data_IF_139779981334
#
_entry.id   IF_139779981334
#
_cell.length_a   1.000
_cell.length_b   1.000
_cell.length_c   1.000
_cell.angle_alpha   90.00
_cell.angle_beta   90.00
_cell.angle_gamma   90.00
#
_symmetry.space_group_name_H-M   'P 1'
#
loop_
_entity.id
_entity.type
_entity.pdbx_description
1 polymer ?
#
# COMPACT_ATOMS: atom_id res chain seq x y z
N UNK A 1 5.30 10.60 -17.87
CA UNK A 1 5.00 10.84 -16.79
C UNK A 1 4.70 12.22 -16.43
N UNK A 2 3.78 12.86 -16.48
CA UNK A 2 3.31 14.19 -15.57
C UNK A 2 4.00 14.66 -14.26
N UNK A 3 4.28 16.07 -14.43
CA UNK A 3 5.02 16.58 -13.10
C UNK A 3 3.46 16.67 -11.95
N UNK A 4 3.62 15.85 -10.68
CA UNK A 4 2.59 15.74 -9.78
C UNK A 4 2.50 17.08 -8.98
N UNK A 5 1.43 17.68 -8.99
CA UNK A 5 1.41 19.04 -8.40
C UNK A 5 1.89 18.72 -6.80
N UNK A 6 2.16 19.46 -6.00
CA UNK A 6 2.87 19.58 -4.32
C UNK A 6 1.81 19.22 -3.35
N UNK A 7 0.33 19.51 -3.71
CA UNK A 7 -0.63 19.18 -2.75
C UNK A 7 -1.40 17.71 -3.61
N UNK A 8 -0.81 17.09 -4.22
CA UNK A 8 -1.24 15.79 -5.01
C UNK A 8 -0.54 14.48 -4.57
N UNK A 9 0.64 15.16 -3.78
CA UNK A 9 1.50 13.94 -3.48
C UNK A 9 0.74 13.25 -2.11
N UNK A 10 1.30 11.54 -2.19
CA UNK A 10 0.88 10.70 -1.04
C UNK A 10 0.91 11.41 0.39
N UNK A 11 2.03 12.07 0.82
CA UNK A 11 2.53 12.51 2.17
C UNK A 11 1.91 14.39 1.94
N UNK A 12 1.12 14.27 1.64
CA UNK A 12 0.06 15.79 1.45
C UNK A 12 -1.40 15.42 1.23
N UNK A 13 -1.52 15.18 0.08
CA UNK A 13 -3.26 14.83 0.16
C UNK A 13 -3.78 14.28 1.03
N UNK A 14 -5.10 14.67 1.72
CA UNK A 14 -5.97 13.66 2.39
C UNK A 14 -7.09 13.12 1.28
N UNK A 15 -7.26 12.97 0.19
CA UNK A 15 -7.95 12.35 -0.73
C UNK A 15 -8.05 12.84 -2.38
N UNK A 16 -8.45 11.89 -3.39
CA UNK A 16 -8.31 12.17 -4.73
C UNK A 16 -9.09 13.17 -4.96
N UNK A 17 -9.04 14.13 -5.25
CA UNK A 17 -9.80 15.37 -6.65
C UNK A 17 -11.09 14.44 -6.72
N UNK A 18 -12.09 14.97 -7.34
CA UNK A 18 -12.93 14.31 -8.30
C UNK A 18 -12.56 14.36 -9.59
N UNK A 19 -11.77 15.16 -10.26
CA UNK A 19 -11.31 15.38 -11.35
C UNK A 19 -10.23 14.58 -11.72
N UNK A 20 -9.70 13.82 -10.69
CA UNK A 20 -8.55 12.49 -10.94
C UNK A 20 -9.67 11.67 -10.83
N UNK A 21 -10.33 11.05 -9.74
CA UNK A 21 -11.21 10.01 -9.55
C UNK A 21 -12.83 10.04 -10.19
N UNK A 22 -12.81 10.79 -11.34
CA UNK A 22 -13.48 11.28 -12.25
C UNK A 22 -15.16 9.93 -12.50
N UNK A 23 -14.54 8.68 -12.60
CA UNK A 23 -15.39 7.79 -12.54
C UNK A 23 -16.46 7.93 -11.54
N UNK A 24 -15.65 8.19 -10.01
CA UNK A 24 -16.05 7.53 -8.50
C UNK A 24 -17.43 7.57 -8.71
N UNK A 25 -18.23 8.68 -9.20
CA UNK A 25 -19.59 9.25 -8.87
C UNK A 25 -20.47 8.58 -9.62
N UNK A 26 -19.68 7.99 -10.45
CA UNK A 26 -20.73 7.15 -11.61
C UNK A 26 -20.92 5.93 -11.52
N UNK A 27 -19.52 5.29 -10.68
CA UNK A 27 -19.41 4.08 -10.23
C UNK A 27 -18.96 4.18 -8.90
N UNK A 28 -20.49 4.56 -7.75
CA UNK A 28 -19.74 4.35 -6.47
C UNK A 28 -19.51 3.18 -5.79
N UNK A 29 -18.66 3.26 -4.66
CA UNK A 29 -18.17 1.87 -3.86
C UNK A 29 -19.05 0.74 -3.68
N UNK A 30 -19.68 1.06 -2.87
CA UNK A 30 -21.27 0.14 -2.19
C UNK A 30 -21.79 -0.90 -3.38
N UNK A 31 -21.91 0.01 -4.79
CA UNK A 31 -22.36 -0.96 -5.74
C UNK A 31 -21.19 -1.61 -6.77
N UNK A 32 -20.20 -1.46 -6.58
CA UNK A 32 -19.16 -2.11 -7.55
C UNK A 32 -19.35 -3.62 -7.28
N UNK A 33 -19.81 -4.75 -6.47
CA UNK A 33 -19.74 -5.81 -6.53
C UNK A 33 -21.15 -6.47 -7.12
N UNK A 34 -22.00 -5.56 -7.42
CA UNK A 34 -23.28 -5.50 -7.95
C UNK A 34 -23.51 -5.20 -9.61
N UNK A 35 -22.43 -4.77 -9.73
CA UNK A 35 -22.24 -4.11 -11.18
C UNK A 35 -22.13 -5.49 -12.82
N UNK A 36 -22.74 -5.51 -13.31
CA UNK A 36 -22.60 -6.40 -14.63
C UNK A 36 -21.07 -6.66 -14.84
N UNK A 37 -20.22 -5.76 -14.97
CA UNK A 37 -18.56 -5.23 -15.49
C UNK A 37 -18.14 -5.77 -14.22
N UNK A 38 -18.24 -6.28 -12.89
CA UNK A 38 -17.55 -6.61 -11.89
C UNK A 38 -17.23 -8.46 -12.24
N UNK A 39 -15.91 -8.35 -12.36
CA UNK A 39 -15.87 -9.99 -12.66
C UNK A 39 -14.34 -10.18 -12.33
N UNK A 40 -13.65 -11.41 -12.53
CA UNK A 40 -12.20 -11.50 -11.44
C UNK A 40 -11.54 -11.16 -11.48
N UNK A 41 -11.14 -10.11 -12.15
CA UNK A 41 -9.84 -8.99 -12.27
C UNK A 41 -10.00 -8.12 -11.09
N UNK A 42 -11.84 -7.62 -10.83
CA UNK A 42 -11.83 -6.63 -10.22
C UNK A 42 -11.77 -7.20 -8.67
N UNK A 43 -12.10 -8.55 -8.81
CA UNK A 43 -12.24 -8.93 -7.32
C UNK A 43 -10.75 -9.31 -6.73
N UNK A 44 -9.82 -9.85 -7.89
CA UNK A 44 -8.61 -10.22 -7.33
C UNK A 44 -7.65 -8.91 -7.31
N UNK A 45 -8.26 -7.66 -7.80
CA UNK A 45 -7.27 -6.18 -6.90
C UNK A 45 -8.16 -6.31 -5.78
N UNK A 46 -9.04 -6.42 -5.18
CA UNK A 46 -9.73 -6.09 -3.93
C UNK A 46 -8.79 -6.87 -3.02
N UNK A 47 -8.75 -8.85 -3.67
CA UNK A 47 -8.14 -8.96 -2.76
C UNK A 47 -6.71 -8.90 -2.28
N UNK A 48 -6.36 -8.74 -3.50
CA UNK A 48 -4.31 -8.04 -3.05
C UNK A 48 -4.60 -7.17 -1.75
N UNK A 49 -4.82 -5.87 -2.50
CA UNK A 49 -5.13 -4.87 -1.63
C UNK A 49 -5.54 -5.16 0.03
N UNK A 50 -6.92 -6.08 0.22
CA UNK A 50 -7.43 -6.33 1.45
C UNK A 50 -6.04 -7.35 2.04
N UNK A 51 -5.55 -8.35 1.67
CA UNK A 51 -4.31 -9.09 2.17
C UNK A 51 -3.29 -8.49 2.47
N UNK A 52 -2.79 -7.38 1.87
CA UNK A 52 -1.79 -5.93 1.99
C UNK A 52 -1.89 -5.58 3.60
N UNK A 53 -3.55 -5.00 3.17
CA UNK A 53 -4.12 -4.57 4.40
C UNK A 53 -3.72 -5.23 6.02
N UNK A 54 -3.99 -6.43 5.67
CA UNK A 54 -4.33 -7.02 6.94
C UNK A 54 -3.10 -7.83 6.82
N UNK A 55 -1.78 -7.95 6.37
CA UNK A 55 -0.58 -8.00 6.65
C UNK A 55 0.27 -6.96 7.87
N UNK A 56 0.10 -5.52 6.62
CA UNK A 56 0.62 -5.04 7.54
C UNK A 56 0.03 -4.34 9.35
N UNK A 57 -1.52 -4.67 8.94
CA UNK A 57 -2.31 -4.50 10.43
C UNK A 57 -1.02 -5.71 11.12
N UNK A 58 -1.24 -6.78 10.81
CA UNK A 58 -0.46 -7.33 11.68
C UNK A 58 0.70 -7.37 11.98
N UNK A 59 1.92 -7.19 11.17
CA UNK A 59 3.03 -6.85 11.62
C UNK A 59 2.95 -5.40 12.47
N UNK A 60 1.70 -4.21 12.28
CA UNK A 60 1.81 -3.36 13.49
C UNK A 60 1.40 -3.87 14.74
N UNK A 61 0.65 -4.59 14.54
CA UNK A 61 0.08 -5.11 16.07
C UNK A 61 1.63 -6.14 16.75
N UNK A 62 1.88 -7.01 15.87
CA UNK A 62 3.09 -7.92 16.52
C UNK A 62 4.06 -6.62 17.17
N UNK A 63 4.28 -5.62 16.70
CA UNK A 63 5.87 -4.26 16.95
C UNK A 63 4.80 -4.10 18.72
N UNK A 64 3.49 -3.74 18.40
CA UNK A 64 2.67 -3.04 19.34
C UNK A 64 3.01 -3.85 20.66
N UNK A 65 2.56 -5.14 20.44
CA UNK A 65 1.88 -6.51 21.53
C UNK A 65 4.02 -6.63 22.38
N UNK A 66 5.19 -6.42 21.24
CA UNK A 66 6.05 -6.46 21.66
C UNK A 66 6.24 -5.39 22.20
N UNK A 67 6.44 -4.10 22.49
CA UNK A 67 6.59 -2.61 23.03
C UNK A 67 5.71 -2.68 24.46
N UNK A 68 4.60 -3.14 24.59
CA UNK A 68 3.70 -3.19 25.96
C UNK A 68 4.25 -4.22 26.34
N UNK A 69 5.11 -5.43 26.27
CA UNK A 69 5.46 -6.24 26.95
C UNK A 69 4.61 -7.55 26.99
N UNK A 70 3.46 -7.83 26.16
CA UNK A 70 2.68 -8.57 25.87
C UNK A 70 3.44 -10.03 25.39
N UNK A 71 4.34 -9.64 24.26
CA UNK A 71 5.10 -10.92 23.74
C UNK A 71 6.18 -10.63 24.12
N UNK A 72 7.27 -11.42 24.24
CA UNK A 72 8.54 -11.96 24.63
C UNK A 72 9.60 -11.11 23.57
N UNK A 73 10.69 -11.55 23.95
CA UNK A 73 11.52 -11.06 23.35
C UNK A 73 12.05 -12.07 22.04
N UNK A 74 12.13 -13.30 22.83
CA UNK A 74 12.47 -14.95 21.87
C UNK A 74 10.95 -14.87 20.98
N UNK A 75 9.61 -14.65 21.46
CA UNK A 75 8.35 -14.82 20.51
C UNK A 75 8.65 -14.41 19.79
N UNK A 76 8.85 -12.71 19.62
CA UNK A 76 8.86 -11.47 18.71
C UNK A 76 10.09 -11.90 17.34
N UNK A 77 11.12 -12.25 18.36
CA UNK A 77 12.59 -12.46 17.00
C UNK A 77 12.18 -13.94 16.32
N UNK A 78 11.27 -14.79 16.36
CA UNK A 78 11.18 -16.09 15.85
C UNK A 78 10.13 -15.64 14.78
N UNK A 79 9.28 -14.46 14.40
CA UNK A 79 8.39 -14.48 13.40
C UNK A 79 8.75 -12.79 13.07
N UNK A 80 9.21 -12.27 13.45
CA UNK A 80 9.33 -10.69 13.36
C UNK A 80 9.93 -10.64 11.64
N UNK A 81 11.48 -11.07 11.48
CA UNK A 81 11.70 -10.75 10.24
C UNK A 81 11.25 -11.71 9.21
N UNK A 82 10.76 -12.75 9.26
CA UNK A 82 10.44 -13.41 8.50
C UNK A 82 8.57 -12.48 8.22
N UNK A 83 7.92 -12.62 8.97
CA UNK A 83 6.68 -11.49 8.26
C UNK A 83 7.23 -10.27 7.04
N UNK A 84 8.15 -9.68 8.38
CA UNK A 84 8.43 -8.08 7.62
C UNK A 84 8.73 -8.85 5.93
N UNK A 85 9.79 -9.56 5.79
CA UNK A 85 10.36 -9.94 4.73
C UNK A 85 9.02 -10.65 3.51
N UNK A 86 8.32 -10.98 4.17
CA UNK A 86 7.03 -11.79 3.39
C UNK A 86 6.25 -10.64 2.85
N UNK A 87 5.61 -9.42 3.79
CA UNK A 87 5.18 -8.23 3.42
C UNK A 87 5.77 -7.36 2.49
N UNK A 88 6.89 -7.19 3.08
CA UNK A 88 7.47 -6.16 1.82
C UNK A 88 7.89 -6.66 0.44
N UNK A 89 7.83 -8.43 -0.01
CA UNK A 89 8.52 -8.81 -1.10
C UNK A 89 6.90 -8.68 -1.78
N UNK A 90 5.52 -8.85 -0.79
CA UNK A 90 4.40 -8.79 -1.42
C UNK A 90 3.76 -7.60 -1.78
N UNK A 91 4.46 -6.34 -1.68
CA UNK A 91 4.13 -5.21 -1.60
C UNK A 91 4.95 -5.23 -2.97
N UNK A 92 6.47 -4.99 -2.99
CA UNK A 92 7.05 -4.84 -3.88
C UNK A 92 6.26 -5.54 -5.27
N UNK A 93 6.03 -6.76 -5.13
CA UNK A 93 5.45 -8.13 -6.14
C UNK A 93 4.45 -7.37 -6.54
N UNK A 94 3.68 -6.31 -6.25
CA UNK A 94 2.75 -5.78 -6.37
C UNK A 94 2.56 -4.78 -6.71
N UNK A 95 3.28 -3.66 -6.49
CA UNK A 95 3.55 -2.77 -7.28
C UNK A 95 4.19 -3.04 -8.84
N UNK A 96 5.41 -3.34 -8.74
CA UNK A 96 5.90 -3.96 -10.03
C UNK A 96 5.10 -4.73 -11.07
N UNK A 97 4.01 -5.21 -10.11
CA UNK A 97 3.25 -5.76 -11.89
C UNK A 97 2.15 -4.61 -12.02
N UNK A 98 1.99 -3.61 -11.70
CA UNK A 98 0.72 -2.33 -11.90
C UNK A 98 1.36 -1.86 -12.71
N UNK A 99 2.80 -1.51 -12.61
CA UNK A 99 3.96 -0.16 -13.07
C UNK A 99 3.98 -1.24 -14.00
N UNK A 100 4.43 -2.20 -14.24
CA UNK A 100 4.75 -2.96 -15.58
C UNK A 100 3.66 -3.57 -16.72
N UNK A 101 2.27 -3.72 -16.25
CA UNK A 101 1.77 -4.55 -16.85
C UNK A 101 0.29 -3.93 -16.97
N UNK A 102 -0.40 -3.24 -15.66
CA UNK A 102 -1.71 -2.87 -15.34
C UNK A 102 -2.05 -0.98 -16.00
N UNK A 103 -1.16 -0.77 -15.24
CA UNK A 103 -1.16 0.89 -15.56
C UNK A 103 -1.29 1.46 -16.47
N UNK A 104 -0.02 0.58 -17.89
CA UNK A 104 0.12 1.33 -19.17
C UNK A 104 -1.07 0.38 -19.65
N UNK A 105 -1.78 -0.48 -19.55
CA UNK A 105 -3.48 -0.67 -19.97
C UNK A 105 -4.18 0.02 -19.76
N UNK A 106 -4.66 0.50 -18.53
CA UNK A 106 -5.59 1.57 -18.06
C UNK A 106 -5.27 2.64 -18.89
N UNK A 107 -4.07 3.24 -19.10
CA UNK A 107 -3.84 4.50 -19.57
C UNK A 107 -4.68 4.93 -21.40
N UNK A 108 -4.26 3.53 -21.46
CA UNK A 108 -4.87 3.17 -23.05
C UNK A 108 -6.59 3.14 -23.40
N UNK A 109 -6.91 2.98 -22.38
CA UNK A 109 -8.50 3.36 -22.30
C UNK A 109 -9.46 4.33 -22.42
N UNK A 110 -8.97 5.54 -21.72
CA UNK A 110 -9.44 6.82 -21.82
C UNK A 110 -8.20 7.90 -21.39
N UNK A 111 -7.99 8.90 -21.92
CA UNK A 111 -6.79 9.77 -21.69
C UNK A 111 -6.88 10.76 -20.71
N UNK A 112 -8.47 10.89 -20.64
CA UNK A 112 -8.48 11.04 -18.62
C UNK A 112 -7.79 10.82 -17.96
N UNK A 113 -7.50 8.85 -17.71
CA UNK A 113 -7.16 8.26 -16.73
C UNK A 113 -5.74 8.56 -17.07
N UNK A 114 -4.85 9.06 -17.75
CA UNK A 114 -3.05 9.31 -17.54
C UNK A 114 -2.70 9.95 -16.69
N UNK A 115 -3.78 10.72 -16.16
CA UNK A 115 -2.76 11.45 -14.89
C UNK A 115 -3.04 11.05 -13.75
N UNK A 116 -4.20 10.10 -13.44
CA UNK A 116 -4.52 9.32 -12.37
C UNK A 116 -3.43 8.22 -12.02
N UNK A 117 -3.04 7.50 -13.07
CA UNK A 117 -2.22 6.52 -13.31
C UNK A 117 -0.52 6.97 -12.43
N UNK A 118 -0.32 8.16 -13.73
CA UNK A 118 1.05 8.88 -13.37
C UNK A 118 0.67 9.08 -11.91
N UNK A 119 -0.17 9.62 -11.04
CA UNK A 119 -0.37 9.95 -9.76
C UNK A 119 0.44 8.72 -9.02
N UNK A 120 -0.87 7.24 -9.18
CA UNK A 120 -0.78 6.47 -8.33
C UNK A 120 1.15 5.66 -8.58
N UNK A 121 1.63 5.71 -9.80
CA UNK A 121 3.19 5.41 -10.28
C UNK A 121 3.86 6.72 -9.27
N UNK A 122 3.61 7.78 -8.88
CA UNK A 122 4.69 8.79 -8.22
C UNK A 122 4.47 8.63 -6.80
N UNK A 123 3.60 7.46 -5.95
CA UNK A 123 3.05 7.13 -5.06
C UNK A 123 4.07 6.36 -4.69
N UNK A 124 3.64 5.07 -6.01
CA UNK A 124 4.98 3.96 -5.85
C UNK A 124 6.18 3.81 -5.46
N UNK A 125 6.90 4.68 -5.97
CA UNK A 125 8.02 5.72 -5.76
C UNK A 125 8.48 6.55 -4.43
N UNK A 126 7.09 7.26 -3.58
CA UNK A 126 7.37 7.90 -2.47
C UNK A 126 7.46 6.48 -1.59
N UNK A 127 6.51 5.40 -1.95
CA UNK A 127 6.06 4.52 -0.85
C UNK A 127 7.55 3.40 -0.85
N UNK A 128 8.46 3.29 -1.91
CA UNK A 128 9.24 2.62 -2.22
C UNK A 128 10.58 3.62 -0.96
N UNK A 129 10.42 4.86 -1.38
CA UNK A 129 11.69 5.80 -0.01
C UNK A 129 11.40 5.50 1.10
N UNK A 130 9.73 4.58 1.73
CA UNK A 130 10.01 4.75 2.89
C UNK A 130 10.03 3.34 3.43
N UNK A 131 10.12 2.53 2.39
CA UNK A 131 10.26 0.91 2.43
C UNK A 131 12.00 0.95 3.09
N UNK A 132 12.59 1.53 2.24
CA UNK A 132 14.37 1.49 2.65
C UNK A 132 14.30 1.85 4.01
N UNK A 133 13.95 3.22 4.58
CA UNK A 133 13.54 3.67 6.04
C UNK A 133 13.25 2.81 7.03
N UNK A 134 12.14 1.70 6.35
CA UNK A 134 11.71 0.72 7.37
C UNK A 134 12.64 -0.44 7.85
N UNK A 135 13.11 -0.84 6.34
CA UNK A 135 14.19 -2.42 6.27
C UNK A 135 15.34 -1.34 7.53
N UNK A 136 15.86 -0.36 7.29
CA UNK A 136 17.14 0.21 8.12
C UNK A 136 16.73 0.12 9.36
N UNK A 137 15.64 1.09 9.90
CA UNK A 137 15.06 0.53 10.69
C UNK A 137 14.94 -0.61 11.55
N UNK A 138 14.48 -1.67 10.95
CA UNK A 138 14.35 -3.14 11.22
C UNK A 138 15.47 -3.71 11.65
N UNK A 139 16.37 -3.32 10.17
CA UNK A 139 17.90 -3.75 11.06
C UNK A 139 18.36 -3.41 12.02
N UNK A 140 18.42 -2.20 12.34
CA UNK A 140 18.89 -1.17 13.63
C UNK A 140 18.08 -2.00 14.91
N UNK A 141 17.11 -1.97 14.82
CA UNK A 141 15.93 -2.90 15.78
C UNK A 141 16.63 -4.27 16.13
N UNK A 142 16.97 -4.65 15.04
CA UNK A 142 17.00 -6.41 15.40
C UNK A 142 18.64 -6.37 15.78
N UNK A 143 19.17 -5.68 15.78
CA UNK A 143 20.61 -5.31 16.25
C UNK A 143 20.80 -5.42 17.75
N UNK A 144 19.74 -3.58 18.25
CA UNK A 144 19.51 -3.36 19.61
C UNK A 144 18.89 -4.26 20.69
N UNK A 145 17.80 -4.99 19.64
CA UNK A 145 17.10 -6.34 20.75
C UNK A 145 18.42 -7.32 21.38
N UNK A 146 19.59 -7.61 20.59
CA UNK A 146 20.12 -8.30 20.98
C UNK A 146 21.35 -7.97 22.18
N UNK A 147 21.26 -6.47 22.54
CA UNK A 147 21.74 -5.91 23.42
C UNK A 147 20.96 -5.32 24.77
N UNK A 148 19.37 -5.44 24.67
CA UNK A 148 18.48 -5.73 25.46
C UNK A 148 18.45 -3.83 26.09
N UNK A 149 17.77 -4.32 27.25
CA UNK A 149 17.36 -2.71 28.30
C UNK A 149 16.83 -1.20 27.21
N UNK A 150 17.50 -0.19 27.34
CA UNK A 150 17.27 1.16 26.75
C UNK A 150 17.12 0.77 25.15
N UNK A 151 18.34 0.08 24.69
CA UNK A 151 18.33 1.06 23.41
C UNK A 151 17.61 -0.32 22.81
N UNK A 152 16.89 -1.27 23.31
CA UNK A 152 16.00 -2.57 22.38
C UNK A 152 14.78 -1.30 22.49
N UNK A 153 14.47 -0.87 23.81
CA UNK A 153 12.83 0.04 23.56
C UNK A 153 12.76 1.52 22.27
N UNK A 154 14.31 1.48 22.45
CA UNK A 154 14.34 3.22 21.63
C UNK A 154 14.52 2.61 19.89
N UNK A 155 15.20 1.44 19.62
CA UNK A 155 15.00 0.65 18.50
C UNK A 155 13.66 0.00 18.09
N UNK A 156 12.82 -0.59 19.00
CA UNK A 156 11.74 -0.78 18.94
C UNK A 156 10.43 0.41 18.34
N UNK A 157 10.52 1.67 19.20
CA UNK A 157 10.01 2.69 18.95
C UNK A 157 10.52 3.54 17.77
N UNK A 158 11.70 3.69 17.36
CA UNK A 158 11.86 4.03 16.17
C UNK A 158 11.56 3.14 14.44
N UNK A 159 11.38 1.80 15.09
CA UNK A 159 11.06 0.78 13.92
C UNK A 159 9.51 1.11 13.90
N UNK A 160 8.93 1.40 14.75
CA UNK A 160 7.20 1.18 14.73
C UNK A 160 6.85 2.58 14.23
N UNK A 161 7.42 4.02 14.49
CA UNK A 161 7.47 5.12 14.24
C UNK A 161 7.28 4.89 12.49
N UNK A 162 8.29 4.39 12.04
CA UNK A 162 8.59 4.41 10.19
C UNK A 162 8.03 3.71 10.36
N UNK A 163 7.41 2.32 10.57
CA UNK A 163 6.19 1.59 9.85
C UNK A 163 4.86 1.80 9.84
N UNK A 164 4.50 2.69 11.06
CA UNK A 164 3.81 3.57 11.17
C UNK A 164 3.26 4.00 10.06
N UNK A 165 4.15 4.92 9.56
CA UNK A 165 4.34 6.14 8.35
C UNK A 165 3.76 5.62 7.42
N UNK A 166 4.90 4.45 7.14
CA UNK A 166 4.68 3.76 5.58
C UNK A 166 3.29 3.44 5.96
N UNK A 167 2.70 2.61 6.74
CA UNK A 167 1.36 1.77 6.92
C UNK A 167 0.14 2.80 6.47
N UNK A 168 0.16 3.72 6.88
CA UNK A 168 -0.53 5.36 7.03
C UNK A 168 -0.66 5.59 5.19
N UNK A 169 0.66 5.57 4.56
CA UNK A 169 0.77 6.18 3.03
C UNK A 169 -0.39 5.24 2.45
N UNK A 170 0.23 3.94 2.95
CA UNK A 170 -0.38 2.68 1.78
C UNK A 170 -1.90 2.32 2.03
N UNK A 171 -2.48 2.78 3.27
CA UNK A 171 -3.92 3.21 3.24
C UNK A 171 -4.36 4.05 2.76
N UNK A 172 -3.86 5.27 2.45
CA UNK A 172 -4.71 6.26 1.55
C UNK A 172 -4.03 5.79 0.17
N UNK A 173 -3.03 5.37 -0.32
CA UNK A 173 -2.47 4.96 -2.07
C UNK A 173 -3.25 4.07 -1.79
N UNK A 174 -3.76 2.49 -1.43
CA UNK A 174 -4.78 1.44 -1.88
C UNK A 174 -5.89 2.06 -1.88
N UNK A 175 -6.92 2.89 -1.33
CA UNK A 175 -8.03 3.80 -1.00
C UNK A 175 -8.13 4.46 -2.36
N UNK A 176 -7.19 5.17 -2.73
CA UNK A 176 -6.89 5.75 -3.85
C UNK A 176 -6.89 5.25 -5.15
N UNK A 177 -5.94 4.36 -5.06
CA UNK A 177 -6.08 3.28 -6.42
C UNK A 177 -7.66 2.59 -6.77
N UNK A 178 -7.90 2.01 -5.17
CA UNK A 178 -9.59 1.36 -5.92
C UNK A 178 -10.40 2.33 -6.39
N UNK A 179 -10.56 3.53 -6.00
CA UNK A 179 -11.28 4.70 -6.67
C UNK A 179 -10.71 4.83 -8.17
N UNK A 180 -10.12 5.15 -8.51
CA UNK A 180 -9.47 4.90 -9.77
C UNK A 180 -9.47 3.41 -10.59
N UNK A 181 -9.12 2.50 -10.34
CA UNK A 181 -8.96 1.20 -10.75
C UNK A 181 -10.36 0.49 -11.14
N UNK A 182 -11.21 0.45 -10.15
CA UNK A 182 -12.11 -0.42 -10.19
C UNK A 182 -13.34 0.13 -10.98
N UNK A 183 -13.92 1.87 -10.55
CA UNK A 183 -14.40 2.00 -11.70
C UNK A 183 -13.83 2.04 -12.99
N UNK A 184 -12.83 2.21 -13.49
CA UNK A 184 -12.03 1.92 -14.65
C UNK A 184 -12.67 0.48 -15.00
N UNK A 185 -12.64 -0.16 -14.56
CA UNK A 185 -12.52 -1.57 -14.92
C UNK A 185 -14.33 -1.86 -15.13
N UNK A 186 -15.23 -0.78 -14.14
CA UNK A 186 -16.27 -1.38 -14.52
C UNK A 186 -17.06 -0.12 -15.70
N UNK A 187 -16.16 0.34 -15.80
CA UNK A 187 -16.47 1.37 -17.69
C UNK A 187 -16.33 0.60 -18.49
N UNK A 188 -15.12 -0.20 -18.46
CA UNK A 188 -14.18 -0.34 -19.97
C UNK A 188 -14.69 -2.14 -19.87
N UNK A 189 -15.03 -2.81 -18.31
CA UNK A 189 -14.96 -4.17 -18.45
C UNK A 189 -13.33 -4.80 -18.43
N UNK A 190 -13.20 -6.42 -18.22
CA UNK A 190 -12.23 -6.72 -18.04
C UNK A 190 -11.49 -6.90 -18.76
N UNK A 191 -12.17 -7.45 -20.13
CA UNK A 191 -11.57 -7.68 -21.60
C UNK A 191 -10.41 -7.36 -22.07
N UNK A 192 -10.10 -5.90 -22.14
CA UNK A 192 -8.89 -5.54 -22.16
C UNK A 192 -7.26 -6.30 -21.33
N UNK A 193 -7.78 -6.95 -20.27
CA UNK A 193 -6.64 -7.11 -19.44
C UNK A 193 -6.45 -8.80 -19.39
N UNK A 194 -7.17 -9.73 -20.62
CA UNK A 194 -7.27 -10.99 -20.76
C UNK A 194 -6.24 -10.80 -22.12
#
# INVERSE_FOLDING_TARGET
MHTISDNLRLDKRRALPDEIAFLRAKYPAPQWATHGNYGELAAFWLQVHDALREEGRALGQATEDFREGRTDMAAFQRVFAVRLRGYLQHLEGHHRIEDAHYFPRFRRLDERLVYGFDLLENDHEIIHGQLLAVVESAQAFMQDLARGGDAMRYGADAYAERAGRLLALLEQHLADEEEIVIPTILEHSERPFR
#
